data_IF_483984231489
#
_entry.id   IF_483984231489
#
_cell.length_a   1.000
_cell.length_b   1.000
_cell.length_c   1.000
_cell.angle_alpha   90.00
_cell.angle_beta   90.00
_cell.angle_gamma   90.00
#
_symmetry.space_group_name_H-M   'P 1'
#
loop_
_entity.id
_entity.type
_entity.pdbx_description
1 polymer ?
#
# COMPACT_ATOMS: atom_id res chain seq x y z
N UNK A 1 -2.83 12.61 -5.15
CA UNK A 1 -3.39 11.76 -4.38
C UNK A 1 -3.69 11.97 -2.84
N UNK A 2 -4.94 11.75 -2.22
CA UNK A 2 -5.22 12.41 -1.15
C UNK A 2 -5.11 11.14 -0.85
N UNK A 3 -5.27 11.60 1.01
CA UNK A 3 -5.05 10.33 2.18
C UNK A 3 -5.91 9.06 2.23
N UNK A 4 -7.18 9.34 1.76
CA UNK A 4 -8.30 8.57 1.29
C UNK A 4 -7.46 7.53 -0.12
N UNK A 5 -6.96 8.23 -1.08
CA UNK A 5 -6.50 7.53 -2.18
C UNK A 5 -5.67 6.26 -1.98
N UNK A 6 -4.35 6.90 -0.58
CA UNK A 6 -2.96 6.24 -0.24
C UNK A 6 -3.78 4.94 0.37
N UNK A 7 -5.03 5.57 1.42
CA UNK A 7 -4.78 4.15 2.05
C UNK A 7 -6.08 3.38 1.47
N UNK A 8 -6.92 3.62 0.73
CA UNK A 8 -7.10 2.50 -0.58
C UNK A 8 -6.62 1.63 -1.03
N UNK A 9 -4.94 2.46 -1.42
CA UNK A 9 -3.94 1.33 -2.43
C UNK A 9 -3.39 0.17 -1.34
N UNK A 10 -2.98 0.84 0.02
CA UNK A 10 -2.17 0.15 1.27
C UNK A 10 -3.31 -0.68 1.60
N UNK A 11 -4.73 -1.00 1.26
CA UNK A 11 -5.55 -1.73 1.72
C UNK A 11 -5.87 -2.78 0.54
N UNK A 12 -5.82 -2.09 -0.36
CA UNK A 12 -5.48 -3.33 -1.64
C UNK A 12 -4.06 -4.11 -2.03
N UNK A 13 -2.70 -3.54 -1.60
CA UNK A 13 -1.61 -4.31 -1.01
C UNK A 13 -2.08 -5.28 0.06
N UNK A 14 -2.87 -5.04 1.37
CA UNK A 14 -2.83 -5.96 2.09
C UNK A 14 -3.14 -7.06 2.17
N UNK A 15 -4.70 -6.82 0.72
CA UNK A 15 -4.73 -8.46 0.35
C UNK A 15 -4.13 -8.93 -0.61
N UNK A 16 -3.37 -8.12 -1.55
CA UNK A 16 -2.47 -9.03 -2.46
C UNK A 16 -0.94 -9.46 -1.62
N UNK A 17 -0.98 -9.30 -0.41
CA UNK A 17 0.13 -9.96 0.61
C UNK A 17 -0.61 -11.09 1.46
N UNK A 18 -1.87 -12.15 1.35
CA UNK A 18 -2.48 -13.06 1.48
C UNK A 18 -3.72 -12.76 1.87
N UNK A 19 -4.33 -14.00 2.17
CA UNK A 19 -5.83 -13.82 2.23
C UNK A 19 -6.36 -13.51 3.91
N UNK A 20 -5.97 -12.37 4.06
CA UNK A 20 -6.77 -12.06 5.14
C UNK A 20 -8.38 -11.83 5.22
N UNK A 21 -9.02 -12.09 5.87
CA UNK A 21 -10.42 -11.78 5.66
C UNK A 21 -10.57 -10.08 6.53
N UNK A 22 -9.60 -9.96 6.91
CA UNK A 22 -9.79 -8.16 6.78
C UNK A 22 -8.75 -7.58 6.38
N UNK A 23 -8.66 -7.27 5.26
CA UNK A 23 -7.46 -6.62 4.92
C UNK A 23 -7.25 -4.64 6.02
N UNK A 24 -8.11 -4.09 6.14
CA UNK A 24 -7.93 -3.53 6.76
C UNK A 24 -7.18 -3.47 8.48
N UNK A 25 -7.97 -4.46 8.78
CA UNK A 25 -6.80 -4.65 9.76
C UNK A 25 -5.51 -5.38 9.74
N UNK A 26 -5.12 -6.19 9.02
CA UNK A 26 -4.02 -6.87 8.24
C UNK A 26 -2.87 -5.50 8.08
N UNK A 27 -3.65 -4.23 7.41
CA UNK A 27 -3.00 -3.03 7.09
C UNK A 27 -3.00 -2.02 8.47
N UNK A 28 -3.42 -2.60 9.41
CA UNK A 28 -3.48 -2.05 10.34
C UNK A 28 -2.29 -2.54 12.02
N UNK A 29 -2.47 -3.94 11.71
CA UNK A 29 -1.73 -4.38 12.18
C UNK A 29 0.12 -5.19 12.09
N UNK A 30 0.25 -4.49 10.66
CA UNK A 30 1.30 -3.64 9.92
C UNK A 30 2.26 -2.54 10.39
N UNK A 31 1.06 -1.63 10.99
CA UNK A 31 1.15 0.02 11.21
C UNK A 31 0.93 0.75 9.99
N UNK A 32 0.80 0.51 8.89
CA UNK A 32 0.50 1.22 7.22
C UNK A 32 -0.50 2.17 7.23
N UNK A 33 -1.70 2.35 8.29
CA UNK A 33 -3.11 2.63 8.76
C UNK A 33 -3.45 2.87 10.01
N UNK A 34 -3.26 4.05 10.62
CA UNK A 34 -4.04 4.70 11.93
C UNK A 34 -5.71 3.73 12.25
N UNK A 35 -5.86 3.83 13.79
CA UNK A 35 -6.95 3.79 14.06
C UNK A 35 -8.08 4.70 13.08
N UNK A 36 -8.03 5.64 12.76
CA UNK A 36 -8.81 6.62 11.99
C UNK A 36 -8.74 6.16 10.25
N UNK A 37 -7.99 4.99 10.19
CA UNK A 37 -8.04 4.73 8.46
C UNK A 37 -7.63 5.83 7.33
N UNK A 38 -6.36 6.12 8.26
CA UNK A 38 -5.32 6.61 7.61
C UNK A 38 -3.77 6.92 7.41
N UNK A 39 -3.60 7.20 6.42
CA UNK A 39 -2.29 6.25 6.43
C UNK A 39 -0.87 7.25 7.73
N UNK A 40 -0.09 6.17 8.06
CA UNK A 40 1.01 6.18 8.74
C UNK A 40 1.95 6.62 7.98
N UNK A 41 3.20 7.67 8.75
CA UNK A 41 4.18 7.67 7.69
C UNK A 41 5.27 5.89 7.23
N UNK A 42 5.10 5.20 7.66
CA UNK A 42 5.16 3.93 6.82
C UNK A 42 4.03 3.51 5.87
N UNK A 43 2.71 3.33 5.98
CA UNK A 43 2.41 3.27 5.03
C UNK A 43 2.33 3.97 3.86
N UNK A 44 2.66 5.68 3.88
CA UNK A 44 2.96 6.40 2.81
C UNK A 44 4.16 6.18 2.05
N UNK A 45 5.04 5.50 2.75
CA UNK A 45 6.90 5.35 2.50
C UNK A 45 6.88 3.75 1.39
N UNK A 46 5.92 2.36 1.90
CA UNK A 46 5.12 1.87 1.26
C UNK A 46 4.34 2.14 -0.09
N UNK A 47 3.44 3.06 -0.14
CA UNK A 47 3.07 4.11 -1.63
C UNK A 47 4.10 4.07 -2.64
N UNK A 48 5.19 4.81 -1.77
CA UNK A 48 5.79 5.46 -2.20
C UNK A 48 7.26 4.54 -2.97
N UNK A 49 7.37 3.40 -1.97
CA UNK A 49 8.48 2.63 -3.13
C UNK A 49 7.57 1.81 -4.13
N UNK A 50 6.26 1.52 -3.97
CA UNK A 50 5.29 0.55 -4.44
C UNK A 50 4.99 1.59 -6.18
N UNK A 51 5.08 3.00 -5.78
CA UNK A 51 4.92 3.77 -7.17
C UNK A 51 6.81 3.75 -7.77
N UNK A 52 7.77 4.19 -7.08
CA UNK A 52 8.88 4.28 -7.59
C UNK A 52 8.99 2.69 -8.08
N UNK A 53 8.87 1.38 -7.54
CA UNK A 53 9.05 0.19 -8.41
C UNK A 53 8.17 0.22 -9.84
N UNK A 54 6.68 0.56 -9.98
CA UNK A 54 6.10 0.62 -10.84
C UNK A 54 6.59 1.53 -12.03
N UNK A 55 7.18 2.63 -11.64
CA UNK A 55 8.56 3.13 -12.55
C UNK A 55 9.37 2.81 -13.32
N UNK A 56 10.07 1.98 -12.42
CA UNK A 56 10.97 1.19 -12.94
C UNK A 56 10.73 0.24 -13.06
N UNK A 57 10.24 -0.86 -13.27
CA UNK A 57 9.24 -1.96 -14.00
C UNK A 57 8.42 -1.14 -15.36
N UNK A 58 8.82 -0.69 -15.70
CA UNK A 58 8.33 0.12 -17.23
C UNK A 58 9.15 -0.24 -17.81
N UNK A 59 10.81 -0.45 -17.32
CA UNK A 59 11.89 -0.24 -18.23
C UNK A 59 12.53 -1.74 -18.41
N UNK A 60 11.60 -2.31 -17.94
CA UNK A 60 12.39 -4.22 -18.40
C UNK A 60 10.99 -4.81 -19.23
N UNK A 61 10.88 -4.92 -20.53
CA UNK A 61 10.69 -5.24 -21.41
C UNK A 61 12.02 -5.22 -22.53
N UNK A 62 13.58 -5.43 -22.87
CA UNK A 62 13.81 -5.49 -23.82
C UNK A 62 14.00 -7.25 -23.86
N UNK A 63 12.95 -7.31 -24.73
CA UNK A 63 12.97 -8.94 -26.06
C UNK A 63 11.95 -8.53 -27.18
#
# INVERSE_FOLDING_TARGET
MSNEEIAGHIVTFAVQCGNASDPAAAARARGWIDDHDRPTSEGRALIAALGQQSRYGAYRLIV
#
